data_IF_393003909810
#
_entry.id   IF_393003909810
#
_cell.length_a   1.000
_cell.length_b   1.000
_cell.length_c   1.000
_cell.angle_alpha   90.00
_cell.angle_beta   90.00
_cell.angle_gamma   90.00
#
_symmetry.space_group_name_H-M   'P 1'
#
loop_
_entity.id
_entity.type
_entity.pdbx_description
1 polymer ?
#
# COMPACT_ATOMS: atom_id res chain seq x y z
N UNK A 1 -4.67 7.10 74.50
CA UNK A 1 -4.83 5.81 74.20
C UNK A 1 -4.96 5.99 72.31
N UNK A 2 -3.33 5.70 71.65
CA UNK A 2 -3.25 5.81 70.22
C UNK A 2 -3.64 4.52 69.30
N UNK A 3 -4.30 4.90 68.35
CA UNK A 3 -5.04 3.51 67.41
C UNK A 3 -4.24 4.10 65.79
N UNK A 4 -3.38 3.26 65.96
CA UNK A 4 -2.66 3.77 64.28
C UNK A 4 -3.43 3.19 63.59
N UNK A 5 -3.82 3.49 62.58
CA UNK A 5 -4.19 3.05 61.42
C UNK A 5 -3.30 3.17 60.46
N UNK A 6 -2.88 1.75 60.32
CA UNK A 6 -2.00 1.64 58.89
C UNK A 6 -2.51 1.47 57.70
N UNK A 7 -2.15 3.08 56.91
CA UNK A 7 -3.14 2.43 55.52
C UNK A 7 -2.39 1.78 54.43
N UNK A 8 -2.80 0.74 54.08
CA UNK A 8 -2.19 -0.08 53.01
C UNK A 8 -2.29 0.70 51.73
N UNK A 9 -1.46 1.54 51.62
CA UNK A 9 -1.40 1.93 50.00
C UNK A 9 -1.30 0.48 48.95
N UNK A 10 -2.56 0.23 48.56
CA UNK A 10 -2.34 -0.66 47.31
C UNK A 10 -1.71 -0.07 46.24
N UNK A 11 -0.68 -0.18 46.20
CA UNK A 11 -0.05 0.51 44.63
C UNK A 11 -0.76 -0.56 42.80
N UNK A 12 -1.93 -0.09 42.80
CA UNK A 12 -1.98 -0.61 41.37
C UNK A 12 -1.41 -0.18 40.36
N UNK A 13 -0.33 -1.69 40.08
CA UNK A 13 0.25 -1.37 38.76
C UNK A 13 -0.32 -1.52 37.85
N UNK A 14 -0.84 -0.72 36.71
CA UNK A 14 -1.27 -0.50 35.76
C UNK A 14 -0.52 -0.68 34.98
N UNK A 15 0.18 -2.31 34.14
CA UNK A 15 0.69 -2.95 33.10
C UNK A 15 -0.21 -2.15 32.31
N UNK A 16 0.94 -1.52 31.19
CA UNK A 16 0.24 -0.55 30.24
C UNK A 16 0.77 -1.64 28.56
N UNK A 17 0.49 -2.65 28.86
CA UNK A 17 0.53 -3.25 27.86
C UNK A 17 0.14 -2.81 26.46
N UNK A 18 1.59 -1.80 26.06
CA UNK A 18 2.08 -1.65 24.95
C UNK A 18 1.87 -2.85 23.60
N UNK A 19 0.68 -3.01 23.27
CA UNK A 19 0.65 -4.08 21.99
C UNK A 19 1.50 -2.97 20.78
N UNK A 20 2.45 -3.91 20.46
CA UNK A 20 2.44 -3.73 19.13
C UNK A 20 1.34 -3.94 18.16
N UNK A 21 0.65 -3.04 18.08
CA UNK A 21 -0.46 -3.62 16.86
C UNK A 21 -0.01 -2.99 15.64
N UNK A 22 0.82 -3.55 14.94
CA UNK A 22 1.07 -3.43 13.39
C UNK A 22 -0.71 -2.48 12.97
N UNK A 23 0.01 -1.25 12.35
CA UNK A 23 -1.27 -0.35 12.45
C UNK A 23 -2.18 -0.62 10.82
N UNK A 24 -3.52 -1.04 10.84
CA UNK A 24 -3.90 -1.38 9.90
C UNK A 24 -3.88 -0.82 8.41
N UNK A 25 -4.14 -1.58 7.17
CA UNK A 25 -3.60 -0.76 6.10
C UNK A 25 -4.34 0.23 5.90
N UNK A 26 -4.10 1.59 5.96
CA UNK A 26 -4.71 2.31 5.37
C UNK A 26 -6.74 2.33 4.38
N UNK A 27 -7.06 1.78 4.26
CA UNK A 27 -8.14 1.84 3.79
C UNK A 27 -9.60 2.81 4.54
N UNK A 28 -10.32 2.95 3.53
CA UNK A 28 -11.82 3.71 3.73
C UNK A 28 -12.39 2.91 3.53
N UNK A 29 -14.31 2.76 3.96
CA UNK A 29 -14.92 2.35 3.17
C UNK A 29 -15.81 3.67 2.53
N UNK A 30 -15.93 3.09 0.75
CA UNK A 30 -16.57 4.46 0.58
C UNK A 30 -17.97 4.11 0.63
N UNK A 31 -18.67 4.96 -0.02
CA UNK A 31 -20.43 4.96 0.71
C UNK A 31 -21.28 4.24 -0.37
N UNK A 32 -20.79 3.63 -0.97
CA UNK A 32 -20.92 1.82 -1.97
C UNK A 32 -20.55 0.74 -0.90
N UNK A 33 -20.17 0.98 -0.04
CA UNK A 33 -19.66 -0.40 0.91
C UNK A 33 -18.19 -0.99 0.02
N UNK A 34 -17.27 -0.30 -0.67
CA UNK A 34 -16.14 -0.70 -0.95
C UNK A 34 -15.36 -0.36 -0.28
N UNK A 35 -14.23 -1.22 0.02
CA UNK A 35 -13.11 -0.90 1.06
C UNK A 35 -11.96 -0.20 -0.39
N UNK A 36 -11.35 1.15 0.06
CA UNK A 36 -10.88 2.02 -1.31
C UNK A 36 -9.82 1.80 -0.49
N UNK A 37 -8.70 1.41 -1.32
CA UNK A 37 -7.16 1.47 -0.90
C UNK A 37 -6.48 2.66 -1.57
N UNK A 38 -5.92 3.71 -1.25
CA UNK A 38 -5.16 4.67 -2.14
C UNK A 38 -3.71 3.58 -2.16
N UNK A 39 -3.46 3.65 -3.63
CA UNK A 39 -1.85 3.06 -3.85
C UNK A 39 -0.89 4.15 -4.49
N UNK A 40 0.37 4.45 -3.91
CA UNK A 40 0.90 5.32 -4.54
C UNK A 40 1.87 4.33 -5.24
N UNK A 41 2.76 4.83 -6.78
CA UNK A 41 3.67 3.89 -7.06
C UNK A 41 5.09 5.14 -7.00
N UNK A 42 5.87 4.72 -6.22
CA UNK A 42 6.53 5.79 -6.17
C UNK A 42 8.05 5.12 -5.73
N UNK A 43 9.64 5.65 -5.85
CA UNK A 43 10.75 5.39 -5.55
C UNK A 43 11.04 3.76 -5.68
N UNK A 44 10.69 3.14 -6.43
CA UNK A 44 10.49 1.67 -6.98
C UNK A 44 9.65 0.93 -5.97
N UNK A 45 8.77 1.54 -5.47
CA UNK A 45 7.82 0.57 -4.53
C UNK A 45 6.21 1.31 -4.37
N UNK A 46 5.44 0.14 -4.49
CA UNK A 46 3.87 0.72 -4.21
C UNK A 46 3.98 1.17 -2.23
N UNK A 47 3.23 2.09 -2.09
CA UNK A 47 2.97 2.53 -0.74
C UNK A 47 1.28 2.65 -0.70
N UNK A 48 0.74 1.51 0.34
CA UNK A 48 0.91 0.40 0.69
C UNK A 48 1.61 -0.53 -0.35
N UNK A 49 2.40 -1.53 -0.09
CA UNK A 49 2.70 -2.78 -0.88
C UNK A 49 2.24 -3.58 0.09
N UNK A 50 1.02 -3.89 0.06
CA UNK A 50 0.61 -4.74 1.05
C UNK A 50 -0.85 -4.58 1.75
N UNK A 51 -1.78 -5.59 1.05
CA UNK A 51 -3.16 -5.12 1.38
C UNK A 51 -3.81 -6.24 2.23
N UNK A 52 -4.68 -6.28 3.12
CA UNK A 52 -5.65 -7.20 3.61
C UNK A 52 -6.63 -6.91 3.72
N UNK A 53 -8.04 -7.85 3.00
CA UNK A 53 -9.28 -8.06 2.72
C UNK A 53 -9.77 -9.39 3.01
N UNK A 54 -11.21 -9.06 3.28
CA UNK A 54 -11.60 -10.77 3.45
C UNK A 54 -12.41 -11.33 2.20
N UNK A 55 -12.93 -12.39 2.03
CA UNK A 55 -13.56 -13.36 1.12
C UNK A 55 -14.66 -12.77 1.06
N UNK A 56 -15.13 -12.03 -0.37
CA UNK A 56 -16.27 -11.36 -0.25
C UNK A 56 -16.17 -10.19 -0.38
N UNK A 57 -15.08 -9.04 -0.22
CA UNK A 57 -15.20 -7.89 -0.21
C UNK A 57 -14.99 -7.17 -1.83
N UNK A 58 -16.02 -6.01 -1.73
CA UNK A 58 -15.48 -5.27 -2.69
C UNK A 58 -14.60 -4.76 -2.55
N UNK A 59 -13.45 -4.37 -3.58
CA UNK A 59 -11.93 -3.56 -3.42
C UNK A 59 -11.87 -2.67 -4.53
N UNK A 60 -11.86 -1.35 -4.42
CA UNK A 60 -11.46 -0.38 -4.98
C UNK A 60 -9.87 0.28 -4.76
N UNK A 61 -9.40 0.28 -5.49
CA UNK A 61 -7.78 0.79 -5.55
C UNK A 61 -7.62 2.06 -6.57
N UNK A 62 -7.63 2.82 -5.74
CA UNK A 62 -6.89 4.29 -6.59
C UNK A 62 -5.46 4.52 -6.44
N UNK A 63 -5.25 4.51 -8.10
CA UNK A 63 -3.65 4.22 -8.20
C UNK A 63 -3.06 5.58 -8.57
N UNK A 64 -2.03 6.12 -7.95
CA UNK A 64 -1.31 6.97 -7.87
C UNK A 64 -0.07 7.03 -8.71
N UNK A 65 0.47 7.45 -9.42
CA UNK A 65 1.94 7.40 -10.19
C UNK A 65 3.07 8.57 -10.13
N UNK A 66 3.75 8.34 -9.55
CA UNK A 66 4.76 9.57 -9.15
C UNK A 66 5.61 9.49 -10.66
N UNK A 67 6.01 8.56 -11.16
CA UNK A 67 6.44 8.53 -12.50
C UNK A 67 5.71 9.28 -13.72
N UNK A 68 6.70 9.38 -15.10
CA UNK A 68 5.53 9.57 -16.16
C UNK A 68 4.34 8.98 -16.66
N UNK A 69 4.42 7.50 -16.19
CA UNK A 69 3.39 6.62 -16.77
C UNK A 69 3.49 4.80 -16.10
N UNK A 70 2.87 4.38 -15.97
CA UNK A 70 3.39 2.92 -15.06
C UNK A 70 2.16 2.22 -15.46
N UNK A 71 2.65 0.98 -15.71
CA UNK A 71 1.13 -0.02 -16.07
C UNK A 71 1.35 -0.81 -15.11
N UNK A 72 0.07 -0.74 -14.47
CA UNK A 72 -0.24 -1.54 -14.00
C UNK A 72 -0.90 -2.87 -14.12
N UNK A 73 -0.91 -4.06 -13.34
CA UNK A 73 -1.14 -5.31 -13.81
C UNK A 73 -1.54 -6.28 -12.69
N UNK A 74 -2.60 -6.77 -12.28
CA UNK A 74 -3.14 -7.66 -11.55
C UNK A 74 -3.92 -8.83 -12.22
N UNK A 75 -2.95 -9.79 -12.60
CA UNK A 75 -3.59 -11.08 -13.53
C UNK A 75 -4.82 -11.85 -12.69
N UNK A 76 -5.21 -11.81 -11.83
CA UNK A 76 -5.81 -12.54 -10.80
C UNK A 76 -7.10 -12.24 -11.17
N UNK A 77 -7.38 -10.52 -10.76
CA UNK A 77 -8.41 -9.92 -11.05
C UNK A 77 -8.53 -9.17 -12.70
N UNK A 78 -7.82 -9.91 -13.67
CA UNK A 78 -7.69 -9.63 -14.75
C UNK A 78 -7.64 -7.75 -15.37
N UNK A 79 -7.05 -7.48 -14.53
CA UNK A 79 -6.51 -5.68 -14.31
C UNK A 79 -5.29 -4.86 -15.48
N UNK A 80 -5.24 -4.06 -15.79
CA UNK A 80 -4.51 -3.78 -16.79
C UNK A 80 -4.82 -2.17 -16.95
N UNK A 81 -4.06 -1.58 -16.33
CA UNK A 81 -3.91 -0.28 -16.41
C UNK A 81 -3.17 0.77 -16.56
N UNK A 82 -2.68 1.95 -17.76
CA UNK A 82 -1.63 2.44 -17.36
C UNK A 82 -2.25 3.89 -16.29
N UNK A 83 -1.26 4.03 -15.60
CA UNK A 83 -1.35 5.36 -14.55
C UNK A 83 -0.29 6.18 -15.06
N UNK A 84 -0.87 7.84 -15.78
CA UNK A 84 0.22 8.56 -15.74
C UNK A 84 0.58 9.56 -14.69
N UNK A 85 1.13 10.27 -14.64
CA UNK A 85 1.80 11.34 -13.36
C UNK A 85 0.83 12.28 -12.61
N UNK A 86 -0.41 12.32 -13.54
CA UNK A 86 -1.30 13.72 -13.37
C UNK A 86 -2.74 12.78 -13.29
N UNK A 87 -2.99 11.63 -13.86
CA UNK A 87 -4.34 11.25 -13.82
C UNK A 87 -4.74 10.00 -13.26
N UNK A 88 -4.82 10.31 -12.15
CA UNK A 88 -4.73 8.70 -11.19
C UNK A 88 -5.83 7.95 -11.96
N UNK A 89 -6.02 6.75 -11.35
CA UNK A 89 -6.69 5.72 -12.39
C UNK A 89 -7.05 5.07 -11.01
N UNK A 90 -8.81 4.16 -11.39
CA UNK A 90 -9.45 3.71 -10.30
C UNK A 90 -9.85 2.18 -11.15
N UNK A 91 -9.61 1.30 -9.86
CA UNK A 91 -9.93 -0.30 -10.84
C UNK A 91 -10.53 -0.58 -9.40
N UNK A 92 -11.81 -1.79 -9.93
CA UNK A 92 -12.48 -2.49 -9.10
C UNK A 92 -12.45 -3.96 -9.20
N UNK A 93 -12.67 -4.23 -8.09
CA UNK A 93 -12.77 -6.05 -8.02
C UNK A 93 -13.18 -6.41 -7.10
N UNK A 94 -13.61 -7.54 -7.10
CA UNK A 94 -14.32 -8.16 -5.89
C UNK A 94 -13.14 -9.80 -5.23
N UNK A 95 -13.01 -10.01 -4.27
CA UNK A 95 -11.99 -10.35 -3.36
C UNK A 95 -13.02 -11.87 -3.40
N UNK A 96 -13.28 -12.81 -4.09
CA UNK A 96 -13.90 -14.24 -4.50
C UNK A 96 -13.51 -15.45 -3.45
N UNK A 97 -11.92 -15.54 -3.51
CA UNK A 97 -10.96 -16.55 -3.11
C UNK A 97 -10.17 -16.33 -2.15
N UNK A 98 -10.28 -16.56 -1.08
CA UNK A 98 -8.73 -16.85 0.08
C UNK A 98 -7.58 -17.53 -0.74
N UNK A 99 -6.71 -16.22 -0.35
CA UNK A 99 -5.15 -16.38 -0.89
C UNK A 99 -3.93 -15.52 -0.73
N UNK A 100 -3.36 -15.41 -1.59
CA UNK A 100 -2.38 -14.40 -1.92
C UNK A 100 -2.61 -14.23 -3.34
N UNK A 101 -2.14 -13.05 -3.79
CA UNK A 101 -2.06 -12.44 -4.86
C UNK A 101 -1.19 -11.16 -5.28
N UNK A 102 -0.32 -11.17 -6.00
CA UNK A 102 0.81 -10.80 -6.40
C UNK A 102 0.02 -9.53 -7.43
N UNK A 103 0.41 -8.12 -7.31
CA UNK A 103 0.38 -6.98 -7.96
C UNK A 103 1.54 -6.42 -8.38
N UNK A 104 1.68 -6.30 -9.66
CA UNK A 104 3.12 -5.24 -10.31
C UNK A 104 2.67 -4.29 -10.94
N UNK A 105 3.36 -3.25 -11.63
CA UNK A 105 3.55 -2.17 -11.88
C UNK A 105 5.37 -2.40 -12.60
N UNK A 106 5.26 -1.52 -14.47
CA UNK A 106 6.27 -1.51 -15.23
C UNK A 106 6.31 0.42 -15.08
N UNK A 107 6.87 0.64 -14.48
CA UNK A 107 7.11 2.43 -14.25
C UNK A 107 8.04 2.74 -14.84
N UNK A 108 8.01 3.97 -15.81
CA UNK A 108 8.84 4.97 -16.67
C UNK A 108 9.35 6.19 -16.52
N UNK A 109 10.88 6.57 -16.10
CA UNK A 109 10.52 7.92 -16.11
C UNK A 109 10.65 8.79 -17.37
N UNK A 110 10.67 10.14 -17.15
CA UNK A 110 10.77 10.85 -18.73
C UNK A 110 12.75 10.54 -18.46
N UNK A 111 13.09 10.62 -20.22
CA UNK A 111 13.95 11.06 -20.82
C UNK A 111 14.72 12.03 -20.13
N UNK A 112 14.43 13.25 -19.67
CA UNK A 112 14.26 14.01 -19.40
C UNK A 112 15.42 14.08 -18.11
N UNK A 113 15.73 13.29 -17.06
CA UNK A 113 16.53 13.47 -16.04
C UNK A 113 17.98 12.85 -16.02
N UNK A 114 18.05 12.50 -17.40
CA UNK A 114 19.43 12.64 -17.97
C UNK A 114 20.41 13.79 -17.51
N UNK A 115 20.69 13.95 -16.07
CA UNK A 115 21.62 15.23 -16.23
C UNK A 115 22.86 14.83 -16.91
N UNK A 116 23.43 15.63 -17.92
CA UNK A 116 24.59 15.59 -18.66
C UNK A 116 26.11 14.90 -17.71
N UNK A 117 25.77 14.51 -16.66
CA UNK A 117 26.79 14.16 -15.63
C UNK A 117 27.37 12.52 -15.95
N UNK A 118 26.73 11.74 -16.76
CA UNK A 118 27.12 10.64 -16.70
C UNK A 118 26.62 10.17 -18.17
N UNK A 119 26.74 10.86 -19.42
CA UNK A 119 26.52 10.10 -20.85
C UNK A 119 27.50 8.55 -20.70
N UNK A 120 27.14 7.74 -19.90
CA UNK A 120 27.47 6.50 -20.19
C UNK A 120 27.13 6.37 -21.76
N UNK A 121 28.29 5.97 -22.38
CA UNK A 121 27.84 5.29 -24.40
C UNK A 121 27.28 4.12 -24.31
N UNK A 122 26.92 3.54 -23.37
CA UNK A 122 25.69 2.38 -23.35
C UNK A 122 24.20 3.07 -23.12
N UNK A 123 23.69 3.23 -24.95
CA UNK A 123 22.50 3.39 -25.27
C UNK A 123 20.98 4.40 -24.04
N UNK A 124 20.19 5.21 -24.96
CA UNK A 124 18.92 5.52 -24.29
C UNK A 124 18.44 4.63 -23.14
N UNK A 125 19.01 4.01 -21.67
CA UNK A 125 18.34 3.53 -21.23
C UNK A 125 17.16 3.82 -20.91
N UNK A 126 16.07 3.99 -20.89
CA UNK A 126 14.90 3.90 -19.99
C UNK A 126 15.47 3.27 -18.80
N UNK A 127 15.19 3.90 -17.96
CA UNK A 127 15.18 2.87 -16.72
C UNK A 127 13.96 2.87 -15.92
N UNK A 128 13.32 1.39 -16.43
CA UNK A 128 12.20 0.49 -15.90
C UNK A 128 12.43 0.08 -14.34
N UNK A 129 11.55 0.25 -13.92
CA UNK A 129 11.24 0.01 -12.58
C UNK A 129 9.53 -1.24 -12.66
N UNK A 130 10.23 -2.20 -11.86
CA UNK A 130 9.47 -3.21 -12.11
C UNK A 130 9.26 -2.77 -10.41
N UNK A 131 7.42 -2.43 -9.88
CA UNK A 131 6.74 -2.76 -8.38
C UNK A 131 6.54 -3.99 -8.13
N UNK A 132 6.65 -4.44 -6.75
CA UNK A 132 5.76 -5.53 -6.52
C UNK A 132 4.70 -5.02 -5.19
N UNK A 133 3.67 -5.71 -5.56
CA UNK A 133 2.79 -5.84 -4.10
C UNK A 133 1.63 -7.10 -3.91
N UNK A 134 1.62 -7.35 -2.65
CA UNK A 134 0.70 -8.17 -2.71
C UNK A 134 -0.38 -8.08 -1.55
N UNK A 135 -1.63 -8.48 -2.16
CA UNK A 135 -2.95 -9.11 -1.24
C UNK A 135 -3.34 -10.21 -0.59
N UNK A 136 -4.01 -10.10 0.54
CA UNK A 136 -4.14 -10.89 0.74
C UNK A 136 -5.47 -10.92 1.48
N UNK A 137 -6.07 -12.17 0.86
CA UNK A 137 -7.72 -12.22 1.23
C UNK A 137 -7.50 -13.48 2.17
N UNK A 138 -8.05 -13.14 3.58
CA UNK A 138 -8.89 -13.72 4.46
C UNK A 138 -10.02 -14.41 4.62
#
# INVERSE_FOLDING_TARGET
MRHWAVGVMAAIMIAVLAGCAAAPPAYRIAPDGAKEFVLTMRAGSFSPNYLVVNQGDRVRLVLYSYYQFAFFTFNQFRISRMVAHDAPEVVEFVATERGWYDFTAHAFYPYAQLTLATASIDGPGSSEHVLYGRLYVQ
#
